data_IF_888500663853
#
_entry.id   IF_888500663853
#
_cell.length_a   1.000
_cell.length_b   1.000
_cell.length_c   1.000
_cell.angle_alpha   90.00
_cell.angle_beta   90.00
_cell.angle_gamma   90.00
#
_symmetry.space_group_name_H-M   'P 1'
#
loop_
_entity.id
_entity.type
_entity.pdbx_description
1 polymer ?
#
# COMPACT_ATOMS: atom_id res chain seq x y z
N UNK A 1 3.39 -23.95 10.54
CA UNK A 1 3.77 -23.55 9.31
C UNK A 1 2.92 -22.22 9.14
N UNK A 2 3.30 -21.18 9.01
CA UNK A 2 3.03 -19.59 9.03
C UNK A 2 4.11 -19.13 8.01
N UNK A 3 3.36 -18.07 7.07
CA UNK A 3 3.97 -17.28 6.28
C UNK A 3 5.03 -16.06 7.11
N UNK A 4 6.11 -15.70 6.38
CA UNK A 4 6.97 -14.50 6.79
C UNK A 4 7.05 -13.30 6.03
N UNK A 5 6.99 -11.70 6.44
CA UNK A 5 7.36 -11.24 5.73
C UNK A 5 8.27 -9.94 6.74
N UNK A 6 8.76 -8.63 5.83
CA UNK A 6 9.42 -7.99 6.67
C UNK A 6 8.94 -6.71 7.52
N UNK A 7 7.75 -6.67 6.52
CA UNK A 7 7.28 -5.37 7.13
C UNK A 7 7.34 -4.38 6.93
N UNK A 8 8.26 -3.95 5.69
CA UNK A 8 9.04 -2.72 5.24
C UNK A 8 8.03 -1.58 3.99
N UNK A 9 8.43 -0.43 4.43
CA UNK A 9 7.55 0.27 3.73
C UNK A 9 7.84 0.18 2.15
N UNK A 10 8.70 -0.49 1.41
CA UNK A 10 9.10 -0.96 0.56
C UNK A 10 9.64 -0.26 -0.38
N UNK A 11 10.57 0.92 0.10
CA UNK A 11 11.63 1.68 -0.65
C UNK A 11 12.15 0.71 -1.48
N UNK A 12 13.10 1.54 -2.12
CA UNK A 12 13.69 1.20 -3.41
C UNK A 12 15.10 1.31 -3.20
N UNK A 13 16.08 0.68 -3.98
CA UNK A 13 17.81 1.19 -4.16
C UNK A 13 17.78 1.50 -5.62
N UNK A 14 17.23 2.65 -6.61
CA UNK A 14 17.75 2.54 -7.53
C UNK A 14 18.03 4.12 -7.28
N UNK A 15 19.54 4.16 -8.06
CA UNK A 15 19.99 5.60 -7.51
C UNK A 15 20.04 6.69 -8.59
N UNK A 16 19.06 6.35 -9.84
CA UNK A 16 18.80 6.90 -10.56
C UNK A 16 17.24 7.30 -10.39
N UNK A 17 16.39 6.85 -9.25
CA UNK A 17 14.91 6.65 -8.84
C UNK A 17 14.43 8.28 -8.63
N UNK A 18 13.03 8.66 -8.81
CA UNK A 18 12.14 9.90 -9.28
C UNK A 18 12.50 10.39 -8.16
N UNK A 19 12.30 10.29 -7.00
CA UNK A 19 12.23 10.77 -5.41
C UNK A 19 12.80 10.02 -4.30
N UNK A 20 12.85 9.96 -2.78
CA UNK A 20 13.82 9.93 -2.08
C UNK A 20 13.02 8.23 -1.83
N UNK A 21 12.23 8.01 -1.79
CA UNK A 21 11.05 6.47 -1.34
C UNK A 21 11.79 5.54 -2.93
N UNK A 22 12.60 5.88 -3.94
CA UNK A 22 12.80 4.86 -4.75
C UNK A 22 14.54 4.91 -4.57
N UNK A 23 15.43 5.95 -3.40
CA UNK A 23 16.76 6.32 -4.16
C UNK A 23 17.67 5.32 -3.60
N UNK A 24 16.91 4.36 -2.51
CA UNK A 24 17.77 3.72 -1.28
C UNK A 24 18.63 4.30 -0.53
N UNK A 25 18.31 6.30 0.37
CA UNK A 25 18.92 6.21 1.05
C UNK A 25 18.34 6.01 2.62
N UNK A 26 17.32 5.40 2.48
CA UNK A 26 16.94 4.38 4.26
C UNK A 26 17.49 3.85 4.13
N UNK A 27 18.42 2.96 3.26
CA UNK A 27 19.44 1.62 3.24
C UNK A 27 18.25 0.21 3.16
N UNK A 28 17.30 0.45 2.92
CA UNK A 28 15.93 -0.48 2.22
C UNK A 28 16.27 -0.93 0.44
N UNK A 29 16.53 -2.34 0.26
CA UNK A 29 16.25 -2.54 -1.24
C UNK A 29 14.97 -3.40 -1.43
N UNK A 30 13.75 -3.41 -1.75
CA UNK A 30 12.49 -3.86 -1.72
C UNK A 30 13.13 -5.45 -2.46
N UNK A 31 13.47 -4.75 -3.64
CA UNK A 31 13.37 -5.78 -4.74
C UNK A 31 14.78 -7.00 -4.41
N UNK A 32 15.75 -6.64 -3.62
CA UNK A 32 17.01 -7.39 -3.11
C UNK A 32 15.82 -8.31 -1.60
N UNK A 33 14.98 -7.59 -0.70
CA UNK A 33 14.29 -7.73 0.06
C UNK A 33 13.41 -9.23 -0.26
N UNK A 34 12.33 -8.99 -1.33
CA UNK A 34 11.80 -9.95 -2.38
C UNK A 34 12.02 -11.09 -2.76
N UNK A 35 13.89 -10.96 -2.85
CA UNK A 35 15.14 -12.48 -3.29
C UNK A 35 15.24 -13.68 -2.27
N UNK A 36 14.95 -13.16 -0.69
CA UNK A 36 15.29 -13.83 0.71
C UNK A 36 14.45 -14.81 0.41
N UNK A 37 14.78 -15.79 0.65
CA UNK A 37 14.31 -17.57 0.45
C UNK A 37 13.68 -17.54 1.54
N UNK A 38 13.85 -16.82 2.98
CA UNK A 38 12.87 -17.17 4.24
C UNK A 38 11.61 -16.21 4.62
N UNK A 39 11.51 -15.43 3.24
CA UNK A 39 10.46 -14.32 3.32
C UNK A 39 9.43 -14.92 2.20
N UNK A 40 8.21 -15.15 2.68
CA UNK A 40 7.22 -15.75 1.57
C UNK A 40 6.53 -14.81 1.16
N UNK A 41 6.23 -13.29 1.47
CA UNK A 41 5.89 -12.11 0.92
C UNK A 41 6.93 -10.75 1.26
N UNK A 42 5.96 -9.69 0.21
CA UNK A 42 6.90 -8.82 0.58
C UNK A 42 5.88 -7.99 1.07
N UNK A 43 6.14 -6.73 1.67
CA UNK A 43 5.31 -5.63 2.02
C UNK A 43 5.91 -4.53 1.67
N UNK A 44 4.85 -3.02 1.63
CA UNK A 44 4.66 -2.26 1.19
C UNK A 44 3.51 -1.51 1.87
N UNK A 45 4.54 -0.17 1.73
CA UNK A 45 3.33 1.01 2.88
C UNK A 45 3.09 2.62 1.77
N UNK A 46 2.36 3.19 2.17
CA UNK A 46 1.99 4.77 0.83
C UNK A 46 1.50 5.67 2.09
N UNK A 47 2.62 6.56 2.29
CA UNK A 47 2.29 7.97 3.31
C UNK A 47 2.66 8.77 2.05
N UNK A 48 2.66 9.79 0.95
CA UNK A 48 2.46 10.83 0.01
C UNK A 48 2.95 11.35 0.32
N UNK A 49 1.77 12.19 1.81
CA UNK A 49 1.95 13.30 2.51
C UNK A 49 3.27 13.37 3.32
N UNK A 50 3.45 12.87 3.97
CA UNK A 50 4.86 12.28 4.36
C UNK A 50 5.73 11.90 4.36
N UNK A 51 6.08 11.88 2.78
CA UNK A 51 6.99 11.54 1.80
C UNK A 51 7.65 12.62 1.17
N UNK A 52 6.56 13.77 0.93
CA UNK A 52 6.96 15.01 0.19
C UNK A 52 6.61 14.92 -1.01
N UNK A 53 5.59 13.90 -1.37
CA UNK A 53 4.70 14.21 -2.59
C UNK A 53 3.69 14.61 -2.43
N UNK A 54 2.80 15.18 -1.70
CA UNK A 54 1.87 16.28 -1.29
C UNK A 54 1.33 16.07 -2.35
N UNK A 55 1.36 17.30 -3.47
CA UNK A 55 1.57 17.73 -4.56
C UNK A 55 0.62 16.99 -5.59
N UNK A 56 0.77 15.83 -5.10
CA UNK A 56 0.22 14.38 -6.52
C UNK A 56 0.06 13.71 -6.01
N UNK A 57 0.03 13.35 -4.54
CA UNK A 57 -0.69 12.18 -3.79
C UNK A 57 -0.85 10.80 -4.37
N UNK A 58 -2.72 11.27 -5.06
CA UNK A 58 -3.51 10.33 -5.46
C UNK A 58 -2.54 9.90 -6.31
N UNK A 59 -1.85 10.50 -7.75
CA UNK A 59 -1.51 9.39 -8.66
C UNK A 59 -0.23 9.08 -8.56
N UNK A 60 0.58 9.44 -7.43
CA UNK A 60 1.96 9.48 -7.15
C UNK A 60 1.48 7.53 -6.54
N UNK A 61 0.53 7.71 -5.68
CA UNK A 61 0.48 6.67 -4.73
C UNK A 61 -0.19 5.72 -5.92
N UNK A 62 -1.01 5.44 -7.03
CA UNK A 62 -1.19 4.75 -8.09
C UNK A 62 0.00 4.34 -8.57
N UNK A 63 1.16 4.91 -9.27
CA UNK A 63 2.21 5.09 -9.94
C UNK A 63 3.25 3.59 -8.92
N UNK A 64 2.94 4.08 -7.15
CA UNK A 64 3.62 3.39 -6.43
C UNK A 64 3.72 1.79 -6.13
N UNK A 65 1.96 1.90 -6.53
CA UNK A 65 1.52 0.40 -6.06
C UNK A 65 1.57 -0.51 -7.66
N UNK A 66 1.61 0.40 -8.44
CA UNK A 66 1.82 -0.49 -10.02
C UNK A 66 3.20 -0.74 -9.80
N UNK A 67 4.05 0.00 -9.37
CA UNK A 67 5.82 -0.04 -9.36
C UNK A 67 6.09 -1.84 -8.54
N UNK A 68 5.10 -1.55 -7.30
CA UNK A 68 5.29 -2.61 -6.45
C UNK A 68 4.63 -4.39 -7.25
N UNK A 69 3.45 -4.11 -7.93
CA UNK A 69 3.13 -4.46 -8.96
C UNK A 69 4.60 -5.73 -9.88
N UNK A 70 4.73 -4.95 -10.55
CA UNK A 70 5.95 -5.32 -11.37
C UNK A 70 7.14 -5.65 -10.29
N UNK A 71 7.23 -5.83 -9.56
CA UNK A 71 8.45 -6.16 -8.55
C UNK A 71 7.67 -7.35 -7.85
N UNK A 72 6.60 -7.44 -7.41
CA UNK A 72 5.42 -8.56 -7.11
C UNK A 72 6.22 -9.89 -8.49
N UNK A 73 5.65 -9.51 -9.52
CA UNK A 73 5.42 -10.38 -11.01
C UNK A 73 6.94 -10.87 -11.31
N UNK A 74 7.82 -9.96 -11.11
CA UNK A 74 9.20 -10.26 -11.14
C UNK A 74 10.19 -11.01 -10.37
N UNK A 75 9.70 -11.30 -8.96
CA UNK A 75 10.37 -12.00 -8.12
C UNK A 75 9.15 -12.97 -8.14
N UNK A 76 8.11 -13.75 -8.54
CA UNK A 76 6.70 -14.29 -8.27
C UNK A 76 6.84 -14.75 -6.60
N UNK A 77 6.55 -13.77 -6.06
CA UNK A 77 6.22 -13.89 -4.82
C UNK A 77 4.95 -13.31 -4.58
N UNK A 78 3.87 -13.39 -3.78
CA UNK A 78 2.60 -12.06 -3.43
C UNK A 78 3.36 -10.71 -2.83
N UNK A 79 3.01 -9.98 -3.41
CA UNK A 79 3.13 -8.33 -2.23
C UNK A 79 1.80 -7.39 -1.59
N UNK A 80 1.79 -7.47 -0.81
CA UNK A 80 0.55 -6.67 0.32
C UNK A 80 1.24 -4.80 0.26
N UNK A 81 0.11 -4.20 -0.33
CA UNK A 81 0.25 -3.02 0.53
C UNK A 81 -0.48 -2.87 1.93
N UNK A 82 0.89 -2.58 3.22
CA UNK A 82 0.35 -3.54 4.28
C UNK A 82 -0.10 -1.94 5.46
N UNK A 83 0.04 -0.94 5.03
CA UNK A 83 -0.21 0.47 5.28
C UNK A 83 -0.56 1.37 3.98
N UNK A 84 -1.91 2.06 3.95
CA UNK A 84 -1.72 3.20 3.23
C UNK A 84 -2.43 4.24 3.73
N UNK A 85 -2.39 5.80 3.64
CA UNK A 85 -3.01 6.62 3.73
C UNK A 85 -3.20 8.52 3.15
N UNK A 86 -4.10 8.98 3.24
CA UNK A 86 -3.96 10.30 2.99
C UNK A 86 -4.84 10.63 4.22
N UNK A 87 -4.88 12.11 4.76
CA UNK A 87 -5.54 13.04 5.47
C UNK A 87 -6.59 13.68 4.84
N UNK A 88 -6.60 14.05 3.18
CA UNK A 88 -7.55 14.90 2.79
C UNK A 88 -7.60 14.14 1.39
N UNK A 89 -9.21 13.94 1.34
CA UNK A 89 -9.65 14.16 -0.01
C UNK A 89 -9.16 12.06 -0.28
N UNK A 90 -9.55 11.45 0.94
CA UNK A 90 -9.64 10.23 1.18
C UNK A 90 -10.37 9.22 0.10
N UNK A 91 -11.59 9.61 -0.02
CA UNK A 91 -12.69 8.65 -1.15
C UNK A 91 -12.07 9.03 -2.36
N UNK A 92 -11.90 10.02 -3.02
CA UNK A 92 -10.99 10.31 -4.31
C UNK A 92 -9.73 9.36 -4.27
N UNK A 93 -8.85 9.71 -3.59
CA UNK A 93 -7.01 8.85 -3.65
C UNK A 93 -7.52 7.35 -3.31
N UNK A 94 -8.37 6.76 -2.38
CA UNK A 94 -7.96 5.68 -2.24
C UNK A 94 -9.24 4.76 -3.18
N UNK A 95 -10.38 5.56 -4.32
CA UNK A 95 -10.81 4.57 -4.90
C UNK A 95 -9.66 4.66 -6.47
N UNK A 96 -8.60 5.44 -6.65
CA UNK A 96 -7.06 5.45 -7.60
C UNK A 96 -6.76 4.74 -6.97
N UNK A 97 -6.25 4.30 -6.10
CA UNK A 97 -5.18 2.92 -5.33
C UNK A 97 -6.08 2.23 -5.46
N UNK A 98 -7.36 1.59 -4.73
CA UNK A 98 -7.92 0.36 -4.99
C UNK A 98 -8.15 0.38 -6.43
N UNK A 99 -8.47 0.61 -7.34
CA UNK A 99 -8.40 0.50 -8.95
C UNK A 99 -7.48 0.03 -9.53
N UNK A 100 -6.24 0.50 -8.70
CA UNK A 100 -4.91 0.31 -9.52
C UNK A 100 -4.62 -1.24 -8.49
N UNK A 101 -4.92 -1.52 -7.12
CA UNK A 101 -4.59 -2.66 -6.51
C UNK A 101 -5.26 -3.36 -7.38
N UNK A 102 -6.51 -3.55 -7.60
CA UNK A 102 -7.92 -4.77 -8.02
C UNK A 102 -7.41 -4.90 -9.75
N UNK A 103 -6.67 -3.83 -9.93
CA UNK A 103 -6.43 -4.16 -11.38
C UNK A 103 -6.06 -5.62 -11.45
N UNK A 104 -5.88 -6.28 -12.93
CA UNK A 104 -5.54 -7.28 -13.74
C UNK A 104 -3.98 -7.19 -13.67
N UNK A 105 -3.11 -8.34 -12.76
CA UNK A 105 -1.74 -8.08 -12.28
C UNK A 105 -1.27 -6.88 -11.24
N UNK A 106 -2.31 -6.63 -10.45
CA UNK A 106 -2.44 -5.75 -9.48
C UNK A 106 -1.71 -6.39 -7.76
N UNK A 107 -1.02 -5.54 -7.06
CA UNK A 107 -1.08 -5.85 -5.59
C UNK A 107 -1.72 -7.26 -5.22
N UNK A 108 -1.41 -8.44 -4.50
CA UNK A 108 -2.08 -9.48 -3.74
C UNK A 108 -3.28 -8.97 -2.90
N UNK A 109 -2.95 -8.15 -2.22
CA UNK A 109 -4.12 -7.23 -1.56
C UNK A 109 -3.56 -6.17 -0.74
N UNK A 110 -4.15 -5.54 0.28
CA UNK A 110 -4.47 -4.53 0.92
C UNK A 110 -4.69 -4.32 1.74
N UNK A 111 -4.27 -3.38 2.82
CA UNK A 111 -4.43 -3.11 4.49
C UNK A 111 -4.71 -1.46 4.65
N UNK A 112 -5.69 -1.54 4.83
CA UNK A 112 -6.11 0.32 5.04
C UNK A 112 -5.22 0.43 6.84
N UNK A 113 -4.24 1.50 6.94
CA UNK A 113 -4.45 2.55 7.99
C UNK A 113 -5.28 3.54 8.43
N UNK A 114 -6.36 3.28 9.21
CA UNK A 114 -6.47 2.21 10.48
C UNK A 114 -8.02 1.98 10.31
N UNK A 115 -8.18 0.64 11.19
CA UNK A 115 -9.42 0.54 11.19
C UNK A 115 -10.19 1.70 12.75
N UNK A 116 -10.98 2.55 12.41
CA UNK A 116 -11.96 3.04 13.46
C UNK A 116 -13.07 1.91 14.41
N UNK A 117 -12.71 2.70 15.46
CA UNK A 117 -13.73 1.94 16.31
C UNK A 117 -15.14 2.93 17.41
N UNK A 118 -16.14 2.31 16.99
CA UNK A 118 -16.84 3.60 17.85
C UNK A 118 -17.18 3.35 19.56
N UNK A 119 -16.25 2.14 20.22
CA UNK A 119 -16.18 1.86 21.39
C UNK A 119 -14.69 2.35 21.80
N UNK A 120 -13.40 1.94 20.93
CA UNK A 120 -12.69 2.26 21.54
C UNK A 120 -12.18 3.75 20.80
N UNK A 121 -12.36 5.06 21.40
CA UNK A 121 -12.34 6.18 21.40
C UNK A 121 -10.75 6.87 21.16
N UNK A 122 -10.95 7.74 20.72
CA UNK A 122 -9.18 8.54 21.04
C UNK A 122 -8.11 7.68 20.68
N UNK A 123 -8.32 7.16 19.81
CA UNK A 123 -6.94 6.64 18.59
C UNK A 123 -7.25 6.80 17.13
N UNK A 124 -7.41 7.58 16.81
CA UNK A 124 -7.70 8.16 15.38
C UNK A 124 -6.41 9.26 15.15
N UNK A 125 -5.12 8.80 14.43
CA UNK A 125 -4.56 10.33 13.63
C UNK A 125 -5.20 10.17 12.47
N UNK A 126 -6.04 10.85 12.40
CA UNK A 126 -6.44 11.46 10.73
C UNK A 126 -6.38 10.38 9.64
N UNK A 127 -6.39 9.53 9.52
CA UNK A 127 -6.00 7.92 8.58
C UNK A 127 -7.51 7.00 8.81
N UNK A 128 -8.26 7.40 10.22
CA UNK A 128 -9.17 6.10 10.53
C UNK A 128 -9.90 5.94 9.78
N UNK A 129 -10.60 4.69 9.28
CA UNK A 129 -11.52 4.28 8.62
C UNK A 129 -12.84 3.83 9.23
N UNK A 130 -13.83 4.43 9.57
CA UNK A 130 -15.05 4.39 10.70
C UNK A 130 -16.07 3.04 10.35
N UNK A 131 -16.78 2.05 10.62
CA UNK A 131 -17.74 1.53 10.29
C UNK A 131 -18.83 2.27 10.28
N UNK A 132 -19.19 2.10 9.02
CA UNK A 132 -20.97 2.72 8.56
C UNK A 132 -20.49 4.43 8.05
N UNK A 133 -19.05 4.28 7.77
CA UNK A 133 -19.00 5.52 6.93
C UNK A 133 -19.24 5.57 5.63
N UNK A 134 -18.89 6.63 4.41
CA UNK A 134 -18.62 6.61 3.26
C UNK A 134 -17.64 6.35 2.68
N UNK A 135 -16.55 5.99 3.41
CA UNK A 135 -15.44 5.72 2.93
C UNK A 135 -14.72 3.91 3.30
N UNK A 136 -15.78 3.58 4.59
CA UNK A 136 -15.95 2.00 4.60
C UNK A 136 -16.68 1.29 4.18
N UNK A 137 -18.18 2.34 3.42
CA UNK A 137 -19.07 2.04 2.12
C UNK A 137 -17.85 1.54 0.91
N UNK A 138 -16.95 2.63 0.94
CA UNK A 138 -16.27 2.43 -0.14
C UNK A 138 -14.89 1.32 -0.12
N UNK A 139 -14.85 1.02 1.25
CA UNK A 139 -13.36 0.13 1.33
C UNK A 139 -14.57 -1.30 1.03
N UNK A 140 -15.29 -1.29 1.59
CA UNK A 140 -16.59 -2.71 1.56
C UNK A 140 -16.40 -3.13 -0.23
N UNK A 141 -16.86 -2.50 -0.92
CA UNK A 141 -16.68 -2.38 -2.19
C UNK A 141 -15.67 -2.55 -3.02
N UNK A 142 -14.44 -2.40 -2.12
CA UNK A 142 -13.47 -3.13 -3.20
C UNK A 142 -12.71 -4.03 -2.49
N UNK A 143 -12.86 -4.47 -1.35
CA UNK A 143 -12.83 -5.86 -0.51
C UNK A 143 -13.44 -7.17 -1.55
N UNK A 144 -14.72 -6.72 -1.81
CA UNK A 144 -15.71 -7.06 -2.59
C UNK A 144 -14.78 -7.81 -4.01
N UNK A 145 -14.35 -6.50 -4.85
CA UNK A 145 -14.03 -6.49 -6.05
C UNK A 145 -12.70 -7.39 -5.80
N UNK A 146 -11.49 -7.20 -4.92
CA UNK A 146 -10.20 -7.55 -4.39
C UNK A 146 -10.68 -9.62 -4.52
N UNK A 147 -11.68 -9.35 -3.73
CA UNK A 147 -12.12 -11.39 -3.47
C UNK A 147 -12.52 -11.44 -4.86
N UNK A 148 -13.21 -10.69 -6.24
CA UNK A 148 -13.33 -11.53 -6.71
C UNK A 148 -12.80 -11.88 -8.23
N UNK A 149 -11.39 -10.96 -8.15
CA UNK A 149 -10.68 -11.19 -8.86
C UNK A 149 -9.45 -12.34 -9.15
N UNK A 150 -9.79 -13.67 -7.78
CA UNK A 150 -9.10 -14.62 -8.13
C UNK A 150 -7.70 -14.43 -7.56
#
# INVERSE_FOLDING_TARGET
>A
NHLVALGDEGFYNQASGPNYPYQGGEGIDFDANLKISTLDFGTFHSYPVSWGQSANATLWGVQWIRDHAASQKSANKPVIIEEFGVTSDQATTYTAWWNEIVSSGGVAGDLIWQAGSSIATGYNDGYAVYPGTDLYTLQTKYAAALKARG
#
